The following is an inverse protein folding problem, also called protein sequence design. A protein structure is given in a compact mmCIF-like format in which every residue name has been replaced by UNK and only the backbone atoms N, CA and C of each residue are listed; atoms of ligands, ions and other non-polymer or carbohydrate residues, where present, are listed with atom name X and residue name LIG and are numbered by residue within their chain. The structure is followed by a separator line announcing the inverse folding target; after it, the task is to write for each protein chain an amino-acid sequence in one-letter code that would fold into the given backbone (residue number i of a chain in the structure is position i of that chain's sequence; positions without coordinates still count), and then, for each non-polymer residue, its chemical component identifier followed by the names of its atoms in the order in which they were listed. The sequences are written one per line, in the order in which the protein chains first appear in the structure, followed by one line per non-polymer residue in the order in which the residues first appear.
data_IF_804801840776
#
_entry.id   IF_804801840776
#
_cell.length_a   1.000
_cell.length_b   1.000
_cell.length_c   1.000
_cell.angle_alpha   90.00
_cell.angle_beta   90.00
_cell.angle_gamma   90.00
#
_symmetry.space_group_name_H-M   'P 1'
#
loop_
_entity.id
_entity.type
_entity.pdbx_description
1 polymer ?
#
# COMPACT_ATOMS: atom_id res chain seq x y z
N UNK A 1 0.62 -9.41 10.57
CA UNK A 1 -0.56 -8.66 10.72
C UNK A 1 -1.41 -8.33 9.10
N UNK A 2 -2.49 -8.48 9.50
CA UNK A 2 -3.34 -7.67 8.22
C UNK A 2 -4.55 -6.79 8.69
N UNK A 3 -4.34 -5.83 7.80
CA UNK A 3 -5.19 -4.15 8.04
C UNK A 3 -6.16 -4.54 6.40
N UNK A 4 -7.19 -4.40 6.79
CA UNK A 4 -8.04 -3.95 5.63
C UNK A 4 -9.17 -2.61 5.28
N UNK A 5 -8.74 -1.84 4.78
CA UNK A 5 -10.03 -0.45 4.62
C UNK A 5 -10.93 -0.81 3.58
N UNK A 6 -11.96 -0.68 3.46
CA UNK A 6 -12.47 -0.84 2.40
C UNK A 6 -13.66 0.73 2.57
N UNK A 7 -14.20 1.53 1.01
CA UNK A 7 -15.03 2.45 1.28
C UNK A 7 -15.87 1.66 -0.09
N UNK A 8 -16.92 2.82 0.21
CA UNK A 8 -17.79 2.64 -0.97
C UNK A 8 -18.63 3.81 -1.91
N UNK A 9 -16.68 4.34 -2.09
CA UNK A 9 -17.00 5.69 -2.65
C UNK A 9 -16.99 5.36 -4.11
N UNK A 10 -16.36 6.51 -5.36
CA UNK A 10 -16.39 5.96 -6.25
C UNK A 10 -15.46 5.81 -7.34
N UNK A 11 -14.58 4.64 -6.25
CA UNK A 11 -13.39 4.19 -7.06
C UNK A 11 -12.88 4.87 -7.98
N UNK A 12 -11.70 4.03 -8.60
CA UNK A 12 -11.08 4.12 -9.80
C UNK A 12 -10.60 2.98 -10.42
N UNK A 13 -9.72 3.66 -11.57
CA UNK A 13 -9.34 2.86 -12.64
C UNK A 13 -7.54 2.23 -12.19
N UNK A 14 -7.20 1.09 -11.57
CA UNK A 14 -5.91 0.89 -11.93
C UNK A 14 -5.22 1.20 -13.00
N UNK A 15 -4.61 2.38 -13.21
CA UNK A 15 -3.54 2.48 -14.44
C UNK A 15 -2.63 1.20 -13.75
N UNK A 16 -2.77 0.31 -15.18
CA UNK A 16 -1.84 -0.54 -15.79
C UNK A 16 -0.39 0.25 -15.78
N UNK A 17 0.12 1.32 -15.19
CA UNK A 17 1.26 1.77 -15.45
C UNK A 17 2.49 1.17 -14.06
N UNK A 18 3.66 0.71 -14.86
CA UNK A 18 4.51 -0.01 -14.37
C UNK A 18 5.43 1.23 -12.82
N UNK A 19 4.82 1.92 -13.25
CA UNK A 19 5.26 3.07 -11.88
C UNK A 19 4.09 3.87 -10.92
N UNK A 20 4.64 3.39 -9.76
CA UNK A 20 3.61 3.88 -8.62
C UNK A 20 4.01 5.11 -8.16
N UNK A 21 4.86 6.01 -8.95
CA UNK A 21 4.95 7.39 -9.25
C UNK A 21 4.13 8.34 -9.94
N UNK A 22 3.07 7.34 -10.85
CA UNK A 22 2.05 8.37 -11.93
C UNK A 22 0.63 7.88 -11.13
N UNK A 23 0.81 7.14 -9.89
CA UNK A 23 -0.47 7.27 -8.84
C UNK A 23 -0.69 8.75 -8.44
N UNK A 24 -1.33 9.75 -8.43
CA UNK A 24 -1.68 11.43 -8.23
C UNK A 24 -1.30 11.53 -7.02
N UNK A 25 -1.17 10.88 -5.75
CA UNK A 25 -1.30 10.77 -4.60
C UNK A 25 -0.12 10.39 -3.83
N UNK A 26 0.92 11.21 -3.34
CA UNK A 26 1.79 10.96 -2.69
C UNK A 26 1.48 9.88 -1.36
N UNK A 27 0.26 10.23 -1.15
CA UNK A 27 0.00 8.87 0.30
C UNK A 27 0.27 7.91 0.07
N UNK A 28 -0.84 7.03 -1.13
CA UNK A 28 -0.34 5.24 -1.26
C UNK A 28 0.74 5.28 -1.36
N UNK A 29 1.61 5.96 -2.28
CA UNK A 29 3.33 5.47 -2.57
C UNK A 29 4.08 5.53 -1.23
N UNK A 30 3.80 6.14 -0.30
CA UNK A 30 4.70 6.60 0.64
C UNK A 30 4.23 5.02 1.85
N UNK A 31 2.74 5.07 1.50
CA UNK A 31 2.48 3.94 2.32
C UNK A 31 3.39 2.59 2.05
N UNK A 32 3.15 2.56 0.47
CA UNK A 32 3.78 1.52 -0.18
C UNK A 32 5.51 0.96 -0.10
N UNK A 33 5.92 2.10 0.41
CA UNK A 33 7.32 2.41 0.60
C UNK A 33 7.39 1.96 2.08
N UNK A 34 7.09 2.81 3.20
CA UNK A 34 7.01 2.64 4.04
C UNK A 34 6.79 0.40 3.95
N UNK A 35 6.08 0.44 4.36
CA UNK A 35 5.57 -1.20 4.01
C UNK A 35 6.93 -2.11 3.87
N UNK A 36 7.16 -1.84 2.15
CA UNK A 36 8.07 -2.62 1.87
C UNK A 36 9.55 -2.42 2.39
N UNK A 37 9.82 -1.51 3.36
CA UNK A 37 11.15 -1.39 4.05
C UNK A 37 10.97 -2.23 5.60
N UNK A 38 9.83 -2.84 5.27
CA UNK A 38 9.59 -3.63 6.83
C UNK A 38 9.26 -5.36 6.12
N UNK A 39 9.42 -5.16 4.88
CA UNK A 39 9.20 -6.94 4.36
C UNK A 39 7.25 -6.88 4.61
N UNK A 40 6.22 -5.90 4.46
CA UNK A 40 5.10 -6.00 4.64
C UNK A 40 4.79 -5.81 2.50
N UNK A 41 4.02 -5.70 2.29
CA UNK A 41 3.11 -5.68 1.28
C UNK A 41 1.38 -4.83 0.94
N UNK A 42 1.18 -4.22 0.36
CA UNK A 42 0.03 -3.73 -0.31
C UNK A 42 -0.55 -4.34 -1.19
N UNK A 43 -2.06 -4.61 -1.48
CA UNK A 43 -2.95 -4.48 -2.36
C UNK A 43 -3.94 -3.72 -2.60
N UNK A 44 -3.96 -3.32 -3.65
CA UNK A 44 -5.65 -1.96 -3.99
C UNK A 44 -6.45 -3.03 -5.47
N UNK A 45 -7.89 -3.33 -4.70
CA UNK A 45 -8.60 -3.18 -5.67
C UNK A 45 -9.36 -2.00 -5.75
N UNK A 46 -9.80 -1.83 -7.06
CA UNK A 46 -10.58 -0.35 -7.09
C UNK A 46 -10.96 -0.56 -8.01
N UNK A 47 -12.71 -0.31 -8.52
CA UNK A 47 -13.20 -0.37 -9.64
C UNK A 47 -14.36 0.96 -9.95
N UNK A 48 -14.84 1.03 -10.50
CA UNK A 48 -15.37 2.72 -11.00
C UNK A 48 -16.57 2.32 -10.62
N UNK A 49 -17.78 3.45 -9.50
CA UNK A 49 -18.97 2.87 -9.28
C UNK A 49 -18.87 1.91 -8.39
N UNK A 50 -17.71 1.07 -7.60
CA UNK A 50 -18.11 0.08 -6.53
C UNK A 50 -16.98 0.19 -5.31
N UNK A 51 -16.09 1.67 -4.84
CA UNK A 51 -15.60 1.88 -4.03
C UNK A 51 -14.43 1.34 -4.25
N UNK A 52 -13.61 1.00 -3.54
CA UNK A 52 -12.18 0.66 -2.90
C UNK A 52 -11.91 -0.58 -1.89
N UNK A 53 -10.89 -1.34 -2.16
CA UNK A 53 -10.71 -2.02 -1.08
C UNK A 53 -9.11 -2.25 -1.33
N UNK A 54 -8.57 -2.14 0.02
CA UNK A 54 -7.13 -1.29 0.03
C UNK A 54 -6.59 -2.85 1.80
N UNK A 55 -5.91 -3.43 1.04
CA UNK A 55 -4.87 -4.89 1.93
C UNK A 55 -3.69 -4.55 2.42
N UNK A 56 -3.25 -4.39 3.74
CA UNK A 56 -2.12 -4.21 4.44
C UNK A 56 -2.21 -5.35 4.78
N UNK A 57 -0.50 -5.26 5.08
CA UNK A 57 0.21 -6.66 5.38
C UNK A 57 1.60 -6.40 5.95
N UNK A 58 1.87 -6.82 7.16
CA UNK A 58 3.22 -6.39 7.27
C UNK A 58 3.14 -7.56 8.66
N UNK A 59 4.69 -7.93 8.42
CA UNK A 59 4.75 -8.96 9.89
C UNK A 59 4.79 -8.58 11.35
N UNK A 60 4.39 -9.75 12.04
CA UNK A 60 4.10 -9.54 13.29
C UNK A 60 5.15 -9.53 14.15
N UNK A 61 6.09 -9.68 13.85
CA UNK A 61 7.05 -9.70 14.57
C UNK A 61 8.59 -8.79 13.68
N UNK A 62 9.55 -7.45 14.46
CA UNK A 62 10.00 -6.83 13.64
C UNK A 62 11.24 -6.76 14.04
N UNK A 63 12.78 -7.69 13.38
CA UNK A 63 13.93 -7.88 13.68
C UNK A 63 14.41 -6.18 13.18
N UNK A 64 14.25 -5.46 14.21
CA UNK A 64 15.59 -4.22 13.44
C UNK A 64 16.48 -4.34 13.03
N UNK A 65 17.09 -4.43 11.54
CA UNK A 65 17.75 -4.45 11.11
C UNK A 65 19.29 -3.33 11.94
N UNK A 66 20.19 -4.24 13.12
CA UNK A 66 20.73 -3.01 13.91
C UNK A 66 21.76 -2.86 12.40
N UNK A 67 22.45 -1.77 12.22
CA UNK A 67 23.64 -1.62 11.23
C UNK A 67 23.52 0.13 10.37
N UNK A 68 22.71 0.46 10.70
CA UNK A 68 22.01 1.90 9.34
C UNK A 68 23.03 3.37 10.24
N UNK A 69 23.79 2.89 11.36
CA UNK A 69 24.56 3.88 11.74
C UNK A 69 26.32 3.83 12.13
N UNK A 70 26.98 3.43 11.47
CA UNK A 70 28.40 3.15 11.56
C UNK A 70 28.73 4.18 10.42
#
# INVERSE_FOLDING_TARGET
MRVVVEDNGKGFKKQNEPHWGKWSGYGLFSIRERLHTIDGSIQIISEPEKGTTISLVAPTHMEIRKGAFA
#
